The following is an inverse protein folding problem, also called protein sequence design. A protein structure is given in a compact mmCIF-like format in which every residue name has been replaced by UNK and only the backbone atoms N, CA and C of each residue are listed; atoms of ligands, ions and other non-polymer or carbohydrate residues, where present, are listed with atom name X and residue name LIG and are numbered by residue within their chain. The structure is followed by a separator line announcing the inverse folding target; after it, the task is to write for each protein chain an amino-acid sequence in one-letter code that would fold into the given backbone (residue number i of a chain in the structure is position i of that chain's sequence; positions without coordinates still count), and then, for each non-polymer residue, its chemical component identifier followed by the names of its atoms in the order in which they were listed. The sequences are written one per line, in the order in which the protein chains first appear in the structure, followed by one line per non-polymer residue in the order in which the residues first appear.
data_IF_195902586745
#
_entry.id   IF_195902586745
#
_cell.length_a   1.000
_cell.length_b   1.000
_cell.length_c   1.000
_cell.angle_alpha   90.00
_cell.angle_beta   90.00
_cell.angle_gamma   90.00
#
_symmetry.space_group_name_H-M   'P 1'
#
loop_
_entity.id
_entity.type
_entity.pdbx_description
1 polymer ?
#
# COMPACT_ATOMS: atom_id res chain seq x y z
N UNK A 1 -1.61 -9.33 59.77
CA UNK A 1 -2.91 -8.18 59.36
C UNK A 1 -1.50 -7.82 58.36
N UNK A 2 -2.18 -8.60 57.19
CA UNK A 2 -2.77 -7.69 56.03
C UNK A 2 -1.52 -7.38 55.15
N UNK A 3 -0.27 -8.18 54.66
CA UNK A 3 -0.24 -7.97 53.30
C UNK A 3 -1.27 -7.60 52.16
N UNK A 4 -0.64 -6.31 51.70
CA UNK A 4 -1.43 -5.89 50.57
C UNK A 4 -0.45 -4.85 49.66
N UNK A 5 0.54 -5.68 49.61
CA UNK A 5 1.66 -5.11 48.16
C UNK A 5 0.19 -4.85 47.41
N UNK A 6 -0.36 -4.05 46.94
CA UNK A 6 -0.95 -3.55 45.46
C UNK A 6 -0.21 -3.58 44.70
N UNK A 7 -0.86 -4.50 43.72
CA UNK A 7 0.12 -4.79 42.31
C UNK A 7 -0.38 -3.32 41.32
N UNK A 8 0.47 -2.66 41.58
CA UNK A 8 0.76 -1.98 40.67
C UNK A 8 0.75 -2.35 39.21
N UNK A 9 -0.42 -3.15 38.52
CA UNK A 9 -0.61 -3.01 36.64
C UNK A 9 -0.72 -1.95 36.52
N UNK A 10 0.77 -1.02 35.76
CA UNK A 10 0.72 -0.05 35.14
C UNK A 10 -0.02 -1.13 33.73
N UNK A 11 -1.19 -0.98 33.58
CA UNK A 11 -1.84 -1.28 32.17
C UNK A 11 -1.06 0.08 31.33
N UNK A 12 0.52 0.38 31.33
CA UNK A 12 0.91 0.65 29.86
C UNK A 12 -0.26 1.29 29.04
N UNK A 13 -0.50 2.24 28.54
CA UNK A 13 -1.78 2.87 27.34
C UNK A 13 -1.32 2.37 26.12
N UNK A 14 -0.46 1.29 25.62
CA UNK A 14 -0.45 0.29 24.48
C UNK A 14 -1.94 0.14 23.67
N UNK A 15 -2.05 0.74 22.63
CA UNK A 15 -3.38 0.95 22.06
C UNK A 15 -4.04 -0.56 21.86
N UNK A 16 -5.36 -0.01 22.05
CA UNK A 16 -6.32 -0.95 21.71
C UNK A 16 -5.36 -2.55 20.91
N UNK A 17 -5.72 -3.68 20.63
CA UNK A 17 -5.21 -4.51 19.82
C UNK A 17 -6.00 -4.56 17.99
N UNK A 18 -6.85 -3.46 18.22
CA UNK A 18 -7.02 -3.22 16.78
C UNK A 18 -6.18 -2.00 16.22
N UNK A 19 -5.77 -1.10 17.13
CA UNK A 19 -4.59 -0.35 17.06
C UNK A 19 -3.49 -0.73 16.18
N UNK A 20 -3.06 -1.53 17.29
CA UNK A 20 -1.57 -2.35 16.60
C UNK A 20 -1.73 -3.13 15.24
N UNK A 21 -3.34 -3.82 15.27
CA UNK A 21 -3.26 -4.30 13.67
C UNK A 21 -3.10 -3.24 12.78
N UNK A 22 -4.06 -1.98 12.83
CA UNK A 22 -3.90 -1.34 12.33
C UNK A 22 -2.21 -0.54 11.78
N UNK A 23 -1.63 -0.47 12.87
CA UNK A 23 -0.16 0.40 12.88
C UNK A 23 0.73 -0.35 12.00
N UNK A 24 0.48 -1.74 12.27
CA UNK A 24 1.14 -2.76 11.46
C UNK A 24 1.05 -2.72 9.94
N UNK A 25 -0.42 -2.26 9.84
CA UNK A 25 -1.02 -2.60 8.25
C UNK A 25 -0.59 -1.29 7.07
N UNK A 26 -0.19 -0.44 8.19
CA UNK A 26 0.02 0.80 8.03
C UNK A 26 1.52 1.26 7.70
N UNK A 27 1.98 0.51 8.71
CA UNK A 27 3.90 0.10 8.44
C UNK A 27 4.02 -0.94 7.20
N UNK A 28 3.27 -1.80 6.71
CA UNK A 28 3.87 -2.82 5.81
C UNK A 28 3.46 -2.11 4.05
N UNK A 29 2.48 -1.35 4.35
CA UNK A 29 2.17 -0.79 3.23
C UNK A 29 3.32 0.39 2.93
N UNK A 30 3.42 1.28 3.85
CA UNK A 30 5.04 1.89 3.88
C UNK A 30 6.37 1.42 3.63
N UNK A 31 6.41 -0.21 4.24
CA UNK A 31 7.61 -1.17 3.37
C UNK A 31 7.70 -1.29 2.05
N UNK A 32 6.09 -1.99 1.50
CA UNK A 32 6.53 -1.75 0.62
C UNK A 32 6.22 -0.59 -0.76
N UNK A 33 5.98 0.59 0.06
CA UNK A 33 6.09 1.57 -0.97
C UNK A 33 7.62 2.35 -1.08
N UNK A 34 8.90 1.66 -0.35
CA UNK A 34 10.15 1.99 -0.18
C UNK A 34 10.80 0.59 -0.92
N UNK A 35 9.83 -0.52 -0.53
CA UNK A 35 10.49 -1.62 -1.25
C UNK A 35 10.26 -2.10 -2.65
N UNK A 36 9.52 -1.55 -3.15
CA UNK A 36 8.40 -1.22 -4.54
C UNK A 36 9.59 -1.22 -6.05
N UNK A 37 10.17 -1.97 -6.35
CA UNK A 37 11.07 -2.56 -7.31
C UNK A 37 10.61 -2.22 -8.67
N UNK A 38 10.23 -0.79 -8.59
CA UNK A 38 9.52 0.02 -10.12
C UNK A 38 10.61 -0.08 -11.26
N UNK A 39 12.13 -0.99 -11.32
CA UNK A 39 12.74 -0.84 -12.43
C UNK A 39 12.31 -2.74 -13.21
N UNK A 40 11.80 -3.52 -12.13
CA UNK A 40 11.40 -4.44 -12.62
C UNK A 40 10.05 -4.68 -13.33
N UNK A 41 9.16 -3.58 -12.60
CA UNK A 41 7.64 -3.27 -12.91
C UNK A 41 7.90 -2.43 -14.86
N UNK A 42 8.56 -2.25 -14.90
CA UNK A 42 8.69 -0.97 -16.16
C UNK A 42 9.68 -2.51 -17.24
N UNK A 43 9.56 -3.52 -16.71
CA UNK A 43 10.19 -4.45 -17.90
C UNK A 43 9.27 -5.31 -18.01
N UNK A 44 7.74 -5.50 -17.53
CA UNK A 44 6.47 -5.54 -17.94
C UNK A 44 5.53 -5.23 -18.84
N UNK A 45 6.29 -3.43 -18.82
CA UNK A 45 5.64 -2.48 -19.89
C UNK A 45 6.23 -2.34 -21.15
N UNK A 46 5.30 -2.77 -22.49
CA UNK A 46 6.13 -2.12 -23.59
C UNK A 46 6.94 -0.58 -24.10
N UNK A 47 7.87 -0.73 -24.77
CA UNK A 47 8.22 0.09 -24.98
C UNK A 47 7.50 1.11 -25.57
N UNK A 48 7.25 2.08 -25.70
CA UNK A 48 6.36 3.48 -25.98
C UNK A 48 5.96 3.63 -27.11
N UNK A 49 7.13 3.52 -28.37
CA UNK A 49 7.22 3.61 -29.89
C UNK A 49 6.64 2.16 -30.24
N UNK A 50 6.15 1.29 -29.40
CA UNK A 50 4.78 0.23 -29.86
C UNK A 50 3.72 0.46 -29.89
N UNK A 51 3.59 1.42 -29.07
CA UNK A 51 2.03 2.16 -28.86
C UNK A 51 1.50 3.21 -29.82
N UNK A 52 0.74 2.75 -30.69
CA UNK A 52 0.06 3.74 -31.74
C UNK A 52 -0.96 4.46 -31.00
N UNK A 53 -1.25 4.80 -30.21
CA UNK A 53 -2.51 6.12 -29.91
C UNK A 53 -2.40 5.86 -28.20
N UNK A 54 -3.21 7.01 -27.98
CA UNK A 54 -3.69 6.98 -26.33
C UNK A 54 -4.65 6.05 -25.71
N UNK A 55 -5.30 5.65 -26.11
CA UNK A 55 -6.24 4.91 -26.03
C UNK A 55 -5.28 3.96 -25.51
N UNK A 56 -4.55 2.99 -26.06
CA UNK A 56 -3.71 1.80 -25.53
C UNK A 56 -2.53 2.37 -24.63
N UNK A 57 -2.18 3.63 -24.51
CA UNK A 57 -1.75 3.91 -23.46
C UNK A 57 -1.91 4.10 -22.07
N UNK A 58 -3.60 4.48 -22.24
CA UNK A 58 -4.00 4.17 -21.28
C UNK A 58 -4.33 3.31 -20.37
N UNK A 59 -4.70 2.20 -21.42
CA UNK A 59 -4.82 0.64 -21.54
C UNK A 59 -3.23 0.16 -20.41
N UNK A 60 -2.36 0.13 -20.96
CA UNK A 60 -0.89 -0.38 -20.14
C UNK A 60 -0.83 0.22 -19.49
N UNK A 61 -1.22 1.95 -18.86
CA UNK A 61 -0.89 2.40 -17.35
C UNK A 61 -2.26 2.17 -16.73
N UNK A 62 -3.19 1.21 -16.95
CA UNK A 62 -4.29 0.71 -16.04
C UNK A 62 -3.57 -0.66 -15.56
N UNK A 63 -3.59 -1.11 -16.79
CA UNK A 63 -2.80 -2.28 -16.50
C UNK A 63 -1.51 -2.62 -15.36
N UNK A 64 -0.89 -1.60 -15.57
CA UNK A 64 0.74 -1.34 -14.58
C UNK A 64 0.25 -0.91 -13.76
N UNK A 65 -0.88 -0.35 -13.14
CA UNK A 65 -1.42 0.36 -11.74
C UNK A 65 -2.14 -0.69 -11.13
N UNK A 66 -3.25 -1.66 -11.97
CA UNK A 66 -3.44 -3.20 -11.43
C UNK A 66 -2.41 -3.73 -10.83
N UNK A 67 -1.64 -4.15 -11.79
CA UNK A 67 -0.41 -5.07 -11.49
C UNK A 67 0.27 -4.83 -10.38
N UNK A 68 0.66 -3.02 -9.76
CA UNK A 68 0.85 -2.64 -8.73
C UNK A 68 0.31 -2.89 -7.42
N UNK A 69 -0.88 -2.67 -7.96
CA UNK A 69 -2.22 -2.92 -6.48
C UNK A 69 -2.15 -4.58 -6.30
N UNK A 70 -2.18 -5.63 -6.99
CA UNK A 70 -1.71 -6.74 -7.26
C UNK A 70 -0.57 -7.28 -6.46
N UNK A 71 0.33 -6.65 -6.65
CA UNK A 71 1.46 -6.74 -5.58
C UNK A 71 1.30 -6.46 -4.20
N UNK A 72 1.14 -5.33 -4.31
CA UNK A 72 0.31 -4.36 -2.96
C UNK A 72 -0.68 -5.46 -1.86
N UNK A 73 -1.29 -6.04 -2.50
CA UNK A 73 -2.49 -6.86 -2.06
C UNK A 73 -1.81 -8.23 -1.37
N UNK A 74 -1.23 -8.79 -1.93
CA UNK A 74 -0.08 -9.90 -1.65
C UNK A 74 0.93 -9.68 -0.57
N UNK A 75 1.53 -8.17 -0.83
CA UNK A 75 2.71 -7.84 0.31
C UNK A 75 1.85 -7.72 1.78
N UNK A 76 0.63 -7.35 1.42
CA UNK A 76 -0.12 -7.13 2.84
C UNK A 76 -0.88 -8.16 3.01
N UNK A 77 -1.54 -9.25 2.54
CA UNK A 77 -1.72 -10.27 2.95
C UNK A 77 -0.71 -10.84 3.78
N UNK A 78 0.63 -11.43 3.42
CA UNK A 78 1.12 -12.21 3.48
C UNK A 78 2.06 -11.59 4.79
N UNK A 79 1.77 -10.30 5.40
CA UNK A 79 2.70 -10.01 6.24
C UNK A 79 1.64 -9.43 7.65
N UNK A 80 0.32 -9.85 7.14
CA UNK A 80 -0.72 -9.24 8.39
C UNK A 80 -1.82 -10.83 7.82
N UNK A 81 -1.10 -11.74 8.21
CA UNK A 81 -1.89 -13.11 8.56
C UNK A 81 -3.60 -12.98 9.14
N UNK A 82 -3.51 -12.12 9.87
CA UNK A 82 -4.97 -11.75 10.77
C UNK A 82 -6.38 -11.32 9.72
N UNK A 83 -6.27 -10.81 8.59
CA UNK A 83 -7.05 -10.76 8.01
C UNK A 83 -7.20 -11.78 6.98
N UNK A 84 -8.63 -12.00 6.84
CA UNK A 84 -8.76 -13.29 5.50
C UNK A 84 -8.78 -12.70 4.27
N UNK A 85 -9.20 -11.21 3.52
CA UNK A 85 -8.75 -10.78 2.56
C UNK A 85 -8.61 -9.74 2.74
N UNK A 86 -8.28 -8.63 1.15
CA UNK A 86 -7.80 -7.41 1.39
C UNK A 86 -8.82 -6.42 1.70
N UNK A 87 -10.35 -7.20 1.20
CA UNK A 87 -11.51 -6.40 1.57
C UNK A 87 -11.84 -5.68 2.78
N UNK A 88 -10.98 -7.18 3.87
CA UNK A 88 -11.41 -6.47 5.18
C UNK A 88 -10.38 -5.46 5.68
N UNK A 89 -8.71 -5.18 5.25
CA UNK A 89 -7.96 -4.56 5.11
C UNK A 89 -8.47 -3.08 4.48
N UNK A 90 -9.12 -2.72 3.35
CA UNK A 90 -9.64 -1.90 2.66
C UNK A 90 -10.28 -0.84 3.31
N UNK A 91 -11.24 -2.00 4.28
CA UNK A 91 -12.44 -1.55 4.97
C UNK A 91 -12.13 -0.77 6.11
N UNK A 92 -10.67 -1.46 7.03
CA UNK A 92 -9.79 -0.65 8.01
C UNK A 92 -9.20 0.37 7.65
N UNK A 93 -8.74 0.99 6.60
CA UNK A 93 -8.10 1.93 6.04
C UNK A 93 -8.77 2.78 6.25
N UNK A 94 -10.16 2.42 4.74
CA UNK A 94 -11.31 3.59 4.84
C UNK A 94 -11.77 4.18 6.02
N UNK A 95 -11.72 3.22 7.06
CA UNK A 95 -12.42 3.42 8.59
C UNK A 95 -11.50 4.89 9.28
N UNK A 96 -10.50 4.50 8.98
CA UNK A 96 -9.11 5.18 9.85
C UNK A 96 -8.41 6.15 8.86
N UNK A 97 -9.03 6.45 7.49
CA UNK A 97 -8.22 7.26 6.77
C UNK A 97 -7.57 8.59 7.14
N UNK A 98 -8.20 8.96 8.60
CA UNK A 98 -7.89 10.22 8.76
C UNK A 98 -6.66 10.07 10.03
N UNK A 99 -5.91 8.91 10.21
CA UNK A 99 -5.24 8.39 11.02
C UNK A 99 -3.88 8.36 9.93
N UNK A 100 -4.25 7.98 8.36
CA UNK A 100 -3.27 7.83 7.94
C UNK A 100 -2.25 8.98 7.40
N UNK A 101 -1.45 8.63 6.79
CA UNK A 101 -0.31 9.93 5.81
C UNK A 101 -0.70 10.20 5.05
N UNK A 102 -1.26 11.33 4.57
CA UNK A 102 -1.88 11.54 3.76
C UNK A 102 -0.78 10.89 2.05
N UNK A 103 0.14 10.83 1.80
CA UNK A 103 1.51 10.34 0.90
C UNK A 103 0.81 8.63 1.39
N UNK A 104 0.83 7.71 2.16
CA UNK A 104 0.10 6.16 2.11
C UNK A 104 -0.98 6.20 1.52
N UNK A 105 -2.04 7.45 2.26
CA UNK A 105 -3.34 7.22 1.83
C UNK A 105 -3.56 7.12 0.21
N UNK A 106 -3.08 8.38 -0.57
CA UNK A 106 -2.95 8.43 -2.04
C UNK A 106 -2.37 7.76 -2.71
N UNK A 107 -1.73 6.61 -2.08
CA UNK A 107 -0.68 5.36 -2.77
C UNK A 107 -1.64 4.49 -2.36
N UNK A 108 -2.75 3.96 -1.85
CA UNK A 108 -3.58 3.69 -1.66
C UNK A 108 -5.15 3.67 -2.16
N UNK A 109 -5.45 4.97 -2.26
CA UNK A 109 -6.35 5.45 -3.01
C UNK A 109 -6.78 5.70 -4.42
N UNK A 110 -5.24 5.76 -5.14
CA UNK A 110 -4.95 6.72 -6.54
C UNK A 110 -4.06 5.93 -6.77
N UNK A 111 -3.08 5.46 -6.46
CA UNK A 111 -2.07 4.05 -6.85
C UNK A 111 -0.88 5.24 -6.75
N UNK A 112 0.07 4.53 -7.14
CA UNK A 112 1.66 4.67 -7.12
C UNK A 112 2.08 6.35 -8.20
N UNK A 113 1.26 6.45 -9.18
CA UNK A 113 1.38 7.66 -9.99
C UNK A 113 0.08 8.06 -10.81
N UNK A 114 -0.03 8.96 -11.16
CA UNK A 114 -1.05 9.88 -11.48
C UNK A 114 -0.51 9.12 -13.35
N UNK A 115 -1.56 9.49 -14.39
CA UNK A 115 -1.17 9.25 -16.11
C UNK A 115 -0.31 9.97 -16.55
N UNK A 116 -0.28 11.09 -16.18
CA UNK A 116 1.10 11.62 -16.66
C UNK A 116 2.42 11.66 -16.28
N UNK A 117 2.54 11.03 -14.95
CA UNK A 117 4.22 11.00 -14.58
C UNK A 117 4.31 9.76 -14.89
N UNK A 118 3.12 8.75 -15.10
CA UNK A 118 3.29 7.65 -15.96
C UNK A 118 3.94 7.42 -17.11
N UNK A 119 3.88 8.29 -18.19
CA UNK A 119 3.82 8.45 -19.39
C UNK A 119 5.44 9.36 -19.80
N UNK A 120 5.30 10.62 -18.63
CA UNK A 120 6.82 10.93 -18.54
C UNK A 120 7.48 9.72 -18.17
N UNK A 121 7.49 8.91 -17.19
CA UNK A 121 9.12 7.76 -16.81
C UNK A 121 8.74 7.12 -18.06
N UNK A 122 7.68 6.52 -18.70
CA UNK A 122 7.36 5.76 -19.29
C UNK A 122 8.68 6.09 -21.05
N UNK A 123 8.43 7.17 -20.94
CA UNK A 123 9.56 7.79 -22.68
C UNK A 123 10.84 7.87 -21.73
N UNK A 124 11.31 7.91 -20.93
CA UNK A 124 12.64 7.57 -19.94
C UNK A 124 13.09 5.99 -19.95
N UNK A 125 12.38 5.46 -19.33
CA UNK A 125 12.42 3.70 -19.25
C UNK A 125 12.46 3.20 -20.12
N UNK A 126 11.48 3.35 -20.85
CA UNK A 126 11.08 2.21 -22.13
C UNK A 126 10.63 3.11 -23.64
N UNK A 127 11.72 3.88 -24.04
CA UNK A 127 11.35 4.65 -25.33
C UNK A 127 10.66 3.94 -26.34
#
# INVERSE_FOLDING_TARGET
MDTEEGEFLICGNGGSPEDAAFDTVVGVIEDFMISLDLEKMWQSVPPLHTISDEHEQHTVYRSFVEKVDQELDAHVLAACPVYKSIDEVVALLQRRHEDITEEVWAFVSEGCFGYEAFVEQWKEKRP
#
